data_IF_679069410896
#
_entry.id   IF_679069410896
#
_cell.length_a   1.000
_cell.length_b   1.000
_cell.length_c   1.000
_cell.angle_alpha   90.00
_cell.angle_beta   90.00
_cell.angle_gamma   90.00
#
_symmetry.space_group_name_H-M   'P 1'
#
loop_
_entity.id
_entity.type
_entity.pdbx_description
1 polymer ?
#
# COMPACT_ATOMS: atom_id res chain seq x y z
N UNK A 1 16.26 -3.48 5.39
CA UNK A 1 17.42 -2.26 4.45
C UNK A 1 16.56 -1.63 3.06
N UNK A 2 15.06 -2.45 2.75
CA UNK A 2 14.87 -2.18 1.85
C UNK A 2 13.56 -1.02 2.06
N UNK A 3 12.80 -0.87 3.13
CA UNK A 3 11.64 -0.56 3.29
C UNK A 3 12.18 0.59 4.13
N UNK A 4 13.04 1.35 4.10
CA UNK A 4 13.88 2.69 4.53
C UNK A 4 14.19 3.23 3.57
N UNK A 5 14.09 2.31 2.51
CA UNK A 5 14.21 3.55 0.86
C UNK A 5 13.39 3.97 0.62
N UNK A 6 12.05 3.40 0.76
CA UNK A 6 10.78 4.45 0.35
C UNK A 6 10.97 5.53 1.43
N UNK A 7 11.55 5.51 2.32
CA UNK A 7 11.20 6.96 3.59
C UNK A 7 12.25 8.02 3.09
N UNK A 8 12.79 7.85 1.82
CA UNK A 8 14.26 8.93 1.47
C UNK A 8 13.68 9.93 0.44
N UNK A 9 13.01 9.35 -0.41
CA UNK A 9 12.39 10.03 -1.87
C UNK A 9 11.34 11.59 -1.04
N UNK A 10 12.01 12.03 -0.45
CA UNK A 10 11.20 13.53 -0.33
C UNK A 10 12.40 14.40 -0.86
N UNK A 11 12.55 14.70 -1.96
CA UNK A 11 13.54 15.40 -2.75
C UNK A 11 12.73 16.90 -3.28
N UNK A 12 12.39 18.08 -2.64
CA UNK A 12 11.61 19.21 -2.91
C UNK A 12 12.43 19.94 -4.53
N UNK A 13 10.68 20.49 -5.15
CA UNK A 13 11.10 21.20 -5.73
C UNK A 13 10.75 21.35 -7.11
N UNK A 14 9.70 21.14 -7.83
CA UNK A 14 9.46 21.74 -9.40
C UNK A 14 9.32 20.14 -10.45
N UNK A 15 8.56 18.97 -9.70
CA UNK A 15 8.30 17.60 -10.57
C UNK A 15 6.74 17.67 -10.72
N UNK A 16 6.37 17.54 -11.60
CA UNK A 16 5.04 17.20 -12.21
C UNK A 16 4.43 16.03 -11.12
N UNK A 17 2.88 16.10 -10.91
CA UNK A 17 1.95 15.22 -10.00
C UNK A 17 2.37 13.87 -10.60
N UNK A 18 2.88 13.22 -11.30
CA UNK A 18 3.23 12.39 -12.12
C UNK A 18 5.18 11.91 -11.63
N UNK A 19 5.46 12.50 -10.72
CA UNK A 19 7.12 12.61 -10.60
C UNK A 19 6.69 12.03 -9.04
N UNK A 20 6.04 12.91 -8.85
CA UNK A 20 5.39 12.30 -7.19
C UNK A 20 4.64 11.04 -6.70
N UNK A 21 3.97 10.50 -7.64
CA UNK A 21 3.30 9.51 -7.76
C UNK A 21 3.74 8.46 -7.87
N UNK A 22 3.75 6.92 -6.87
CA UNK A 22 4.21 5.73 -7.56
C UNK A 22 3.53 5.44 -9.13
N UNK A 23 4.79 5.13 -9.60
CA UNK A 23 4.27 4.12 -10.55
C UNK A 23 3.38 3.14 -10.94
N UNK A 24 2.08 2.61 -11.37
CA UNK A 24 1.09 1.70 -11.54
C UNK A 24 2.12 0.24 -11.32
N UNK A 25 3.58 0.32 -12.15
CA UNK A 25 3.62 -1.17 -12.09
C UNK A 25 4.62 -1.70 -9.97
N UNK A 26 4.87 0.14 -9.73
CA UNK A 26 5.23 -0.15 -8.05
C UNK A 26 4.35 -0.22 -7.11
N UNK A 27 2.88 -0.20 -7.59
CA UNK A 27 1.40 -0.22 -6.54
C UNK A 27 1.45 -1.89 -6.33
N UNK A 28 1.60 -2.64 -7.83
CA UNK A 28 1.20 -3.93 -7.44
C UNK A 28 2.05 -4.56 -6.97
N UNK A 29 3.37 -3.98 -7.31
CA UNK A 29 5.05 -4.79 -6.71
C UNK A 29 4.86 -4.77 -4.62
N UNK A 30 4.33 -3.23 -4.66
CA UNK A 30 4.27 -3.56 -3.38
C UNK A 30 2.98 -4.46 -2.45
N UNK A 31 2.07 -4.62 -3.08
CA UNK A 31 0.52 -5.95 -2.91
C UNK A 31 1.42 -7.33 -2.98
N UNK A 32 2.09 -7.37 -3.75
CA UNK A 32 2.75 -8.94 -3.96
C UNK A 32 4.08 -9.15 -2.84
N UNK A 33 4.56 -8.01 -2.36
CA UNK A 33 5.35 -8.03 -1.55
C UNK A 33 4.93 -7.94 0.06
N UNK A 34 3.88 -7.27 0.18
CA UNK A 34 3.38 -7.24 1.55
C UNK A 34 2.75 -8.65 1.48
N UNK A 35 1.66 -9.38 0.79
CA UNK A 35 1.05 -10.65 0.19
C UNK A 35 2.14 -11.94 0.68
N UNK A 36 3.53 -11.97 0.09
CA UNK A 36 4.27 -12.56 0.15
C UNK A 36 5.01 -12.70 1.55
N UNK A 37 5.05 -11.35 2.12
CA UNK A 37 5.96 -11.19 3.61
C UNK A 37 4.94 -11.69 4.83
N UNK A 38 3.80 -11.19 4.50
CA UNK A 38 2.28 -11.83 5.09
C UNK A 38 2.18 -13.34 5.30
N UNK A 39 2.36 -13.92 4.18
CA UNK A 39 2.14 -15.86 4.42
C UNK A 39 3.50 -16.19 4.94
N UNK A 40 4.69 -15.24 4.67
CA UNK A 40 6.04 -16.18 5.22
C UNK A 40 5.98 -16.12 6.78
N UNK A 41 5.14 -14.83 7.41
CA UNK A 41 4.87 -14.64 8.86
C UNK A 41 4.10 -15.18 9.05
N UNK A 42 2.96 -15.56 8.47
CA UNK A 42 1.82 -16.27 8.63
C UNK A 42 2.16 -17.86 9.21
N UNK A 43 3.20 -18.43 8.02
CA UNK A 43 3.52 -19.88 8.27
C UNK A 43 3.85 -20.17 9.66
N UNK A 44 4.89 -18.60 10.30
CA UNK A 44 6.06 -18.97 11.39
C UNK A 44 4.98 -18.59 12.83
N UNK A 45 3.65 -17.46 12.62
CA UNK A 45 2.92 -17.33 14.10
C UNK A 45 2.21 -16.60 13.10
N UNK A 46 0.36 -16.88 13.99
CA UNK A 46 -0.38 -16.40 13.14
C UNK A 46 -0.79 -14.94 13.73
N UNK A 47 0.04 -14.20 14.59
CA UNK A 47 -0.38 -13.05 14.76
C UNK A 47 1.17 -11.85 14.05
N UNK A 48 1.88 -12.73 14.01
CA UNK A 48 3.04 -11.47 13.04
C UNK A 48 2.78 -11.18 11.94
N UNK A 49 1.63 -11.22 11.07
CA UNK A 49 0.73 -10.32 9.82
C UNK A 49 0.32 -9.52 10.52
N UNK A 50 0.02 -9.22 11.63
CA UNK A 50 -0.68 -8.28 12.09
C UNK A 50 0.34 -7.01 12.80
N UNK A 51 2.24 -7.56 12.47
CA UNK A 51 3.11 -6.52 12.70
C UNK A 51 2.65 -5.37 11.74
N UNK A 52 2.69 -6.42 10.24
CA UNK A 52 2.89 -5.11 9.30
C UNK A 52 1.72 -4.78 8.88
N UNK A 53 0.40 -5.06 9.27
CA UNK A 53 -0.91 -4.57 8.73
C UNK A 53 -0.92 -3.24 9.02
N UNK A 54 -0.21 -2.86 10.72
CA UNK A 54 -0.46 -1.41 11.48
C UNK A 54 0.33 -0.30 10.44
N UNK A 55 1.51 -0.67 10.26
CA UNK A 55 2.17 0.48 8.96
C UNK A 55 1.98 0.61 7.69
N UNK A 56 1.22 -0.61 7.64
CA UNK A 56 0.42 -0.54 5.53
C UNK A 56 -0.54 -0.15 6.05
N UNK A 57 -1.63 -0.36 6.38
CA UNK A 57 -2.85 0.36 7.03
C UNK A 57 -2.14 2.69 6.93
N UNK A 58 -1.62 2.29 8.05
CA UNK A 58 -1.05 3.90 8.25
C UNK A 58 -0.90 4.48 6.81
N UNK A 59 -0.30 3.75 5.75
CA UNK A 59 0.07 4.49 4.58
C UNK A 59 -0.53 4.39 3.25
N UNK A 60 -1.48 3.22 3.26
CA UNK A 60 -2.81 3.24 2.61
C UNK A 60 -3.33 4.39 3.22
N UNK A 61 -3.82 4.69 4.30
CA UNK A 61 -5.28 5.68 4.65
C UNK A 61 -4.28 7.21 4.60
N UNK A 62 -2.58 7.49 4.07
CA UNK A 62 -2.41 8.68 3.84
C UNK A 62 -2.88 8.74 2.42
N UNK A 63 -2.49 7.87 1.49
CA UNK A 63 -2.74 7.31 -0.15
C UNK A 63 -4.49 7.85 -0.28
N UNK A 64 -5.11 7.30 0.37
CA UNK A 64 -6.61 7.60 0.43
C UNK A 64 -6.97 8.77 0.86
N UNK A 65 -6.22 9.15 1.72
CA UNK A 65 -6.51 11.05 2.02
C UNK A 65 -5.81 11.87 1.14
N UNK A 66 -4.68 11.52 0.50
CA UNK A 66 -4.29 12.33 -0.66
C UNK A 66 -5.17 12.27 -2.22
N UNK A 67 -5.91 11.43 -2.24
CA UNK A 67 -6.95 11.16 -3.39
C UNK A 67 -8.07 11.39 -2.85
N UNK A 68 -8.35 11.70 -1.85
CA UNK A 68 -9.23 11.85 -1.29
C UNK A 68 -9.35 14.14 -1.27
N UNK A 69 -8.09 14.64 -0.99
CA UNK A 69 -7.78 15.75 -1.21
C UNK A 69 -8.85 16.67 -2.50
N UNK A 70 -9.24 17.82 -1.76
CA UNK A 70 -10.06 18.50 -2.85
C UNK A 70 -9.13 18.76 -4.06
N UNK A 71 -8.25 19.39 -4.19
CA UNK A 71 -7.07 20.25 -4.97
C UNK A 71 -5.77 19.22 -5.10
N UNK A 72 -5.39 18.35 -4.71
CA UNK A 72 -4.55 17.07 -4.94
C UNK A 72 -5.34 16.08 -6.55
N UNK A 73 -6.41 15.29 -5.46
CA UNK A 73 -7.13 14.42 -5.86
C UNK A 73 -7.62 14.71 -7.73
N UNK A 74 -8.24 15.77 -7.90
CA UNK A 74 -8.83 16.32 -9.39
C UNK A 74 -7.02 16.16 -10.36
N UNK A 75 -6.37 16.96 -9.35
CA UNK A 75 -4.78 17.05 -10.00
C UNK A 75 -4.30 16.27 -11.13
N UNK A 76 -4.18 14.82 -9.77
CA UNK A 76 -3.82 13.38 -10.33
C UNK A 76 -4.61 12.97 -11.24
N UNK A 77 -6.18 12.91 -11.04
CA UNK A 77 -7.09 12.31 -12.26
C UNK A 77 -6.69 13.05 -13.73
N UNK A 78 -6.66 14.59 -13.67
CA UNK A 78 -6.19 15.01 -14.96
C UNK A 78 -4.99 14.66 -15.31
N UNK A 79 -3.29 14.55 -14.53
CA UNK A 79 -2.72 14.21 -15.22
C UNK A 79 -2.43 12.82 -15.22
N UNK A 80 -3.07 11.58 -14.50
CA UNK A 80 -2.53 9.82 -14.61
C UNK A 80 -3.75 9.40 -14.75
N UNK A 81 -5.13 10.11 -14.78
CA UNK A 81 -6.21 9.27 -15.63
C UNK A 81 -7.15 8.84 -14.22
N UNK A 82 -8.27 8.42 -14.57
CA UNK A 82 -9.21 7.31 -13.66
C UNK A 82 -8.65 6.01 -13.69
N UNK A 83 -8.03 5.46 -14.38
CA UNK A 83 -7.33 4.20 -14.38
C UNK A 83 -6.47 3.83 -13.21
N UNK A 84 -5.51 5.33 -13.27
CA UNK A 84 -4.92 5.04 -12.06
C UNK A 84 -5.77 4.97 -10.83
N UNK A 85 -6.16 5.78 -10.68
CA UNK A 85 -6.75 5.98 -8.93
C UNK A 85 -7.60 4.84 -8.73
N UNK A 86 -8.69 3.95 -9.47
CA UNK A 86 -8.88 2.92 -9.33
C UNK A 86 -7.98 1.43 -9.17
N UNK A 87 -7.08 2.15 -9.49
CA UNK A 87 -5.97 0.87 -9.08
C UNK A 87 -5.01 1.52 -7.93
N UNK A 88 -5.03 2.62 -7.69
CA UNK A 88 -4.28 2.98 -6.68
C UNK A 88 -5.46 2.77 -5.28
N UNK A 89 -6.76 2.75 -5.41
CA UNK A 89 -7.56 2.12 -4.45
C UNK A 89 -7.39 1.27 -4.20
N UNK A 90 -7.76 0.43 -5.17
CA UNK A 90 -7.76 -1.34 -5.02
C UNK A 90 -6.51 -1.50 -4.58
N UNK A 91 -5.11 -1.37 -4.86
CA UNK A 91 -3.89 -1.83 -3.86
C UNK A 91 -4.16 -1.17 -3.04
N UNK A 92 -4.44 -0.08 -2.75
CA UNK A 92 -4.52 -0.06 -0.88
C UNK A 92 -5.56 -1.11 -0.06
N UNK A 93 -6.59 -1.50 -1.02
CA UNK A 93 -7.54 -2.27 -0.30
C UNK A 93 -7.02 -3.34 -0.06
N UNK A 94 -6.37 -4.14 -0.99
CA UNK A 94 -5.66 -5.46 -1.12
C UNK A 94 -4.46 -4.95 0.12
N UNK A 95 -3.52 -4.27 0.08
CA UNK A 95 -2.35 -3.77 1.49
C UNK A 95 -3.02 -3.60 2.64
N UNK A 96 -4.21 -3.81 2.66
CA UNK A 96 -5.11 -3.72 4.76
C UNK A 96 -5.40 -5.12 4.16
N UNK A 97 -6.55 -5.66 3.30
CA UNK A 97 -7.08 -6.76 3.66
C UNK A 97 -6.14 -7.93 3.87
N UNK A 98 -5.11 -8.10 3.17
CA UNK A 98 -4.36 -9.38 2.49
C UNK A 98 -3.51 -9.66 4.11
N UNK A 99 -2.77 -8.95 5.05
CA UNK A 99 -2.50 -9.57 6.06
C UNK A 99 -3.30 -9.53 7.12
N UNK A 100 -4.71 -9.58 7.00
CA UNK A 100 -5.56 -9.88 7.57
C UNK A 100 -6.49 -10.97 7.23
N UNK A 101 -6.33 -11.56 6.35
CA UNK A 101 -6.80 -12.90 5.72
C UNK A 101 -5.79 -13.49 6.17
N UNK A 102 -4.75 -13.96 5.99
CA UNK A 102 -3.45 -14.32 6.44
C UNK A 102 -3.30 -15.07 7.76
N UNK A 103 -3.58 -13.65 8.18
CA UNK A 103 -3.51 -14.05 10.08
C UNK A 103 -5.04 -14.80 10.10
N UNK A 104 -6.09 -14.12 9.76
CA UNK A 104 -7.26 -15.37 9.97
C UNK A 104 -7.00 -16.55 9.69
N UNK A 105 -6.99 -17.47 8.39
CA UNK A 105 -6.84 -18.46 7.61
C UNK A 105 -5.60 -19.39 8.94
N UNK A 106 -4.72 -18.32 9.21
CA UNK A 106 -3.65 -19.16 9.91
C UNK A 106 -4.19 -19.28 11.82
N UNK A 107 -5.21 -18.15 12.14
CA UNK A 107 -5.91 -18.32 13.61
C UNK A 107 -7.02 -19.46 13.59
N UNK A 108 -7.51 -19.59 12.60
CA UNK A 108 -8.98 -20.70 11.76
C UNK A 108 -8.32 -22.13 12.34
N UNK A 109 -6.89 -22.59 11.89
CA UNK A 109 -5.88 -23.51 11.89
C UNK A 109 -5.84 -24.08 13.15
N UNK A 110 -5.62 -23.22 14.27
CA UNK A 110 -5.28 -23.17 14.96
C UNK A 110 -5.96 -23.72 16.40
N UNK A 111 -7.26 -23.05 15.95
CA UNK A 111 -8.79 -24.04 17.11
C UNK A 111 -8.77 -25.12 16.27
#
# INVERSE_FOLDING_TARGET
>A
MILAAWLVSAAPAAAGVSDREPASGALWLAVIAVAGMSWVMACRRWWLPLLIWAPVAFLASELIAELGDPIIGPAVRDELGAGYILQADLCSALLVVVPLMFANIRMARLR
#
